data_IF_180006103982
#
_entry.id   IF_180006103982
#
_cell.length_a   1.000
_cell.length_b   1.000
_cell.length_c   1.000
_cell.angle_alpha   90.00
_cell.angle_beta   90.00
_cell.angle_gamma   90.00
#
_symmetry.space_group_name_H-M   'P 1'
#
loop_
_entity.id
_entity.type
_entity.pdbx_description
1 polymer ?
#
# COMPACT_ATOMS: atom_id res chain seq x y z
N UNK A 1 -65.94 -5.20 13.36
CA UNK A 1 -63.93 -5.49 13.95
C UNK A 1 -63.49 -4.81 13.05
N UNK A 2 -62.68 -3.81 12.95
CA UNK A 2 -62.04 -3.18 12.42
C UNK A 2 -60.30 -3.52 13.37
N UNK A 3 -59.47 -4.09 13.02
CA UNK A 3 -58.48 -4.61 12.77
C UNK A 3 -57.75 -5.14 11.60
N UNK A 4 -57.07 -4.38 10.87
CA UNK A 4 -56.21 -4.84 9.41
C UNK A 4 -55.91 -3.61 8.69
N UNK A 5 -55.39 -2.48 9.29
CA UNK A 5 -54.81 -1.10 8.56
C UNK A 5 -53.64 -0.50 8.93
N UNK A 6 -53.46 -1.36 10.12
CA UNK A 6 -51.98 -0.79 10.63
C UNK A 6 -50.52 -1.18 10.47
N UNK A 7 -50.17 -2.80 10.19
CA UNK A 7 -49.19 -3.20 10.43
C UNK A 7 -48.71 -3.25 8.44
N UNK A 8 -49.66 -2.96 7.30
CA UNK A 8 -48.54 -2.21 6.33
C UNK A 8 -47.41 -1.11 6.43
N UNK A 9 -48.01 0.17 7.31
CA UNK A 9 -47.36 1.31 7.12
C UNK A 9 -46.20 1.29 8.15
N UNK A 10 -45.96 0.11 9.11
CA UNK A 10 -44.69 0.01 9.86
C UNK A 10 -43.64 -0.40 9.46
N UNK A 11 -43.90 -1.35 8.37
CA UNK A 11 -42.94 -1.79 7.24
C UNK A 11 -42.34 -1.06 6.28
N UNK A 12 -43.08 0.14 6.21
CA UNK A 12 -42.19 1.37 4.73
C UNK A 12 -41.75 2.21 5.75
N UNK A 13 -41.60 2.20 7.19
CA UNK A 13 -40.80 3.01 7.94
C UNK A 13 -39.72 3.29 8.60
N UNK A 14 -39.44 1.88 8.04
CA UNK A 14 -38.17 1.39 8.84
C UNK A 14 -36.62 1.00 7.48
N UNK A 15 -37.34 1.52 6.04
CA UNK A 15 -36.85 1.69 5.01
C UNK A 15 -36.01 2.89 4.92
N UNK A 16 -36.18 4.22 5.36
CA UNK A 16 -36.38 5.54 5.15
C UNK A 16 -35.06 6.17 5.47
N UNK A 17 -34.46 5.38 6.49
CA UNK A 17 -33.31 6.43 7.09
C UNK A 17 -31.58 5.59 7.08
N UNK A 18 -31.86 4.88 6.13
CA UNK A 18 -30.52 4.32 5.57
C UNK A 18 -29.67 5.65 4.73
N UNK A 19 -30.43 6.47 4.05
CA UNK A 19 -29.52 7.87 3.65
C UNK A 19 -28.45 8.67 3.89
N UNK A 20 -27.96 8.73 5.03
CA UNK A 20 -27.33 9.50 6.03
C UNK A 20 -25.68 9.12 5.97
N UNK A 21 -25.53 10.16 5.12
CA UNK A 21 -24.07 9.57 4.60
C UNK A 21 -23.67 8.96 3.66
N UNK A 22 -23.86 9.14 2.83
CA UNK A 22 -22.81 9.59 1.44
C UNK A 22 -22.40 11.25 1.71
N UNK A 23 -21.66 11.54 2.70
CA UNK A 23 -20.61 12.51 2.48
C UNK A 23 -19.82 12.13 1.65
N UNK A 24 -19.36 13.10 0.60
CA UNK A 24 -18.08 12.79 -0.09
C UNK A 24 -16.83 13.19 0.61
N UNK A 25 -16.65 11.55 1.51
CA UNK A 25 -15.09 11.95 2.46
C UNK A 25 -14.36 12.14 1.67
N UNK A 26 -13.49 12.92 1.79
CA UNK A 26 -12.17 13.28 1.30
C UNK A 26 -10.97 13.33 2.33
N UNK A 27 -9.96 12.87 1.97
CA UNK A 27 -9.01 13.34 3.21
C UNK A 27 -7.71 12.90 3.06
N UNK A 28 -6.17 13.33 3.50
CA UNK A 28 -5.09 12.83 3.58
C UNK A 28 -4.76 12.19 4.28
N UNK A 29 -3.55 11.04 3.83
CA UNK A 29 -3.32 10.22 5.44
C UNK A 29 -2.11 9.83 5.09
N UNK A 30 -1.00 10.44 5.99
CA UNK A 30 0.45 10.36 6.04
C UNK A 30 1.22 9.10 6.54
N UNK A 31 1.76 8.07 5.83
CA UNK A 31 2.10 6.93 6.43
C UNK A 31 3.53 7.21 6.18
N UNK A 32 4.08 6.13 7.11
CA UNK A 32 5.85 6.11 6.82
C UNK A 32 6.21 4.81 6.29
N UNK A 33 6.87 4.05 5.93
CA UNK A 33 7.15 2.85 5.54
C UNK A 33 8.79 2.66 6.54
N UNK A 34 8.43 1.72 6.69
CA UNK A 34 10.07 0.97 7.77
C UNK A 34 10.68 -0.55 7.66
N UNK A 35 11.38 -0.84 8.14
CA UNK A 35 12.17 -2.13 8.10
C UNK A 35 12.15 -3.03 8.76
N UNK A 36 11.62 -4.19 9.03
CA UNK A 36 11.33 -4.89 10.03
C UNK A 36 12.60 -5.21 11.07
N UNK A 37 12.79 -4.73 12.24
CA UNK A 37 13.62 -5.20 12.93
C UNK A 37 14.11 -6.28 13.06
N UNK A 38 12.96 -7.37 13.40
CA UNK A 38 13.34 -9.09 12.92
C UNK A 38 14.01 -9.00 11.49
N UNK A 39 13.32 -9.13 11.08
CA UNK A 39 13.51 -9.21 9.43
C UNK A 39 15.33 -8.87 9.33
N UNK A 40 15.94 -7.40 9.85
CA UNK A 40 16.67 -6.91 9.97
C UNK A 40 18.14 -7.56 10.61
N UNK A 41 17.59 -7.66 11.62
CA UNK A 41 18.55 -8.31 12.44
C UNK A 41 18.95 -10.15 11.82
N UNK A 42 17.94 -10.49 11.45
CA UNK A 42 18.06 -11.83 11.10
C UNK A 42 19.19 -11.93 9.55
N UNK A 43 18.73 -11.05 8.31
CA UNK A 43 19.16 -10.66 7.41
C UNK A 43 20.83 -10.30 7.67
N UNK A 44 21.18 -9.14 8.47
CA UNK A 44 22.50 -9.12 9.09
C UNK A 44 22.97 -9.78 9.52
N UNK A 45 22.50 -11.13 10.03
CA UNK A 45 23.43 -12.18 10.81
C UNK A 45 23.77 -13.16 9.69
N UNK A 46 22.61 -13.40 8.85
CA UNK A 46 22.89 -14.45 7.93
C UNK A 46 24.21 -13.77 6.83
N UNK A 47 24.18 -12.84 6.46
CA UNK A 47 24.97 -11.44 5.81
C UNK A 47 26.23 -11.74 5.92
N UNK A 48 26.53 -11.35 7.38
CA UNK A 48 27.96 -11.38 7.83
C UNK A 48 28.28 -12.80 7.46
N UNK A 49 27.77 -13.34 7.32
CA UNK A 49 28.57 -14.88 7.23
C UNK A 49 28.92 -15.49 6.16
N UNK A 50 28.52 -14.92 4.98
CA UNK A 50 28.89 -14.65 3.62
C UNK A 50 30.21 -14.69 3.39
N UNK A 51 31.05 -16.01 2.86
CA UNK A 51 32.38 -15.72 2.60
C UNK A 51 33.11 -15.30 1.27
N UNK A 52 31.51 -15.73 0.36
CA UNK A 52 31.92 -15.74 -0.86
C UNK A 52 31.14 -13.92 -1.26
N UNK A 53 31.27 -13.29 -0.36
CA UNK A 53 31.29 -11.68 -0.94
C UNK A 53 32.19 -11.06 -0.34
N UNK A 54 32.41 -10.10 -1.26
CA UNK A 54 33.82 -9.32 -0.79
C UNK A 54 34.08 -8.84 0.82
N UNK A 55 34.93 -8.49 1.33
CA UNK A 55 34.78 -7.43 3.22
C UNK A 55 34.39 -6.50 2.52
N UNK A 56 34.77 -5.61 1.96
CA UNK A 56 33.94 -4.38 1.56
C UNK A 56 32.72 -4.28 1.68
N UNK A 57 32.37 -4.83 0.34
CA UNK A 57 30.81 -5.29 0.14
C UNK A 57 30.25 -5.33 1.19
N UNK A 58 30.70 -6.31 2.15
CA UNK A 58 30.13 -7.18 3.01
C UNK A 58 29.95 -6.04 3.76
N UNK A 59 30.80 -5.13 4.34
CA UNK A 59 30.77 -4.40 5.17
C UNK A 59 29.51 -2.65 5.08
N UNK A 60 29.70 -2.62 3.26
CA UNK A 60 28.69 -1.53 2.79
C UNK A 60 27.78 -1.91 3.38
N UNK A 61 27.00 -3.29 2.50
CA UNK A 61 25.76 -3.42 2.64
C UNK A 61 25.26 -3.95 4.45
N UNK A 62 25.76 -3.98 5.49
CA UNK A 62 25.32 -4.12 6.56
C UNK A 62 25.53 -2.84 7.04
N UNK A 63 26.37 -1.67 6.78
CA UNK A 63 26.53 -0.10 7.28
C UNK A 63 24.78 0.39 6.60
N UNK A 64 24.04 -0.32 5.41
CA UNK A 64 23.29 0.31 4.62
C UNK A 64 21.80 0.12 5.36
N UNK A 65 21.82 -1.18 5.83
CA UNK A 65 20.57 -1.49 6.58
C UNK A 65 20.85 -1.14 7.94
N UNK A 66 21.64 -0.96 8.38
CA UNK A 66 21.82 0.23 10.00
C UNK A 66 21.50 1.45 10.03
N UNK A 67 21.86 1.87 8.97
CA UNK A 67 21.83 3.35 8.71
C UNK A 67 20.17 3.83 7.99
N UNK A 68 19.60 2.38 7.41
CA UNK A 68 18.00 2.66 6.91
C UNK A 68 17.51 3.79 7.34
N UNK A 69 16.42 3.99 6.71
CA UNK A 69 16.06 5.41 6.65
C UNK A 69 13.79 4.94 6.86
N UNK A 70 13.47 5.60 7.21
CA UNK A 70 11.55 5.62 6.81
C UNK A 70 11.45 6.18 5.62
N UNK A 71 10.75 5.00 4.66
CA UNK A 71 10.05 6.17 3.95
C UNK A 71 8.89 6.80 4.09
N UNK A 72 8.82 8.05 3.34
CA UNK A 72 7.11 8.97 3.93
C UNK A 72 6.46 9.08 2.75
N UNK A 73 5.03 8.64 2.80
CA UNK A 73 3.91 8.89 1.54
C UNK A 73 2.73 9.40 1.85
N UNK A 74 2.46 10.08 1.20
CA UNK A 74 0.76 10.45 1.83
C UNK A 74 -0.53 9.79 0.73
N UNK A 75 -1.78 9.42 1.00
CA UNK A 75 -2.19 8.85 0.45
C UNK A 75 -3.89 10.16 0.54
N UNK A 76 -3.95 11.10 -1.03
CA UNK A 76 -4.56 11.65 -0.66
C UNK A 76 -6.47 10.62 -1.37
N UNK A 77 -7.35 10.92 -0.94
CA UNK A 77 -8.48 10.44 -1.26
C UNK A 77 -9.70 11.28 -1.89
N UNK A 78 -10.43 11.15 -2.41
CA UNK A 78 -11.98 11.95 -2.72
C UNK A 78 -12.56 11.23 -3.01
N UNK A 79 -14.13 10.90 -2.55
CA UNK A 79 -15.15 9.90 -3.29
C UNK A 79 -14.59 8.57 -3.50
N UNK A 80 -14.42 7.91 -5.02
CA UNK A 80 -13.99 6.57 -5.36
C UNK A 80 -12.96 6.55 -5.78
N UNK A 81 -12.18 7.47 -5.36
CA UNK A 81 -11.15 7.94 -6.19
C UNK A 81 -9.64 7.58 -4.95
N UNK A 82 -8.33 7.23 -5.59
CA UNK A 82 -7.11 8.00 -4.26
C UNK A 82 -5.95 7.83 -4.85
N UNK A 83 -5.10 8.88 -4.34
CA UNK A 83 -3.62 8.40 -5.21
C UNK A 83 -2.60 8.90 -3.67
N UNK A 84 -2.01 7.65 -3.61
CA UNK A 84 -0.95 7.83 -3.10
C UNK A 84 0.48 8.45 -3.38
N UNK A 85 1.44 9.23 -3.14
CA UNK A 85 2.80 9.23 -3.58
C UNK A 85 3.73 9.43 -2.41
N UNK A 86 5.06 9.29 -3.13
CA UNK A 86 6.07 9.23 -2.23
C UNK A 86 6.34 10.37 -2.04
N UNK A 87 6.92 10.49 -0.71
CA UNK A 87 7.59 11.74 -0.13
C UNK A 87 9.42 11.46 -0.34
N UNK A 88 9.80 12.34 -1.25
CA UNK A 88 10.68 12.17 -1.22
C UNK A 88 12.04 13.07 -0.14
N UNK A 89 12.43 12.29 0.45
CA UNK A 89 13.52 13.47 1.48
C UNK A 89 14.35 14.14 0.82
N UNK A 90 14.15 15.44 0.97
CA UNK A 90 15.22 16.19 0.34
C UNK A 90 15.95 16.82 1.21
N UNK A 91 17.88 15.41 0.93
CA UNK A 91 18.93 15.70 1.78
C UNK A 91 19.41 14.69 1.87
N UNK A 92 21.01 14.94 1.13
CA UNK A 92 22.20 14.04 1.41
C UNK A 92 23.00 15.13 0.96
N UNK A 93 23.47 15.98 1.78
CA UNK A 93 25.02 17.14 1.72
C UNK A 93 26.12 15.92 1.45
N UNK A 94 25.99 14.41 1.79
CA UNK A 94 27.20 13.47 1.94
C UNK A 94 26.96 12.35 1.00
N UNK A 95 27.31 12.89 -0.45
CA UNK A 95 27.94 11.63 -1.75
C UNK A 95 28.24 10.41 -1.12
N UNK A 96 28.70 10.42 -0.12
CA UNK A 96 29.46 8.60 0.43
C UNK A 96 28.65 7.82 0.89
N UNK A 97 27.28 8.01 1.08
CA UNK A 97 26.71 7.02 1.90
C UNK A 97 25.12 6.79 1.16
N UNK A 98 25.52 5.68 0.85
CA UNK A 98 23.83 5.08 -0.22
C UNK A 98 23.30 4.71 0.92
N UNK A 99 22.26 5.08 1.61
CA UNK A 99 21.41 4.74 2.20
C UNK A 99 20.15 4.00 1.39
N UNK A 100 19.59 3.21 2.47
CA UNK A 100 18.22 2.15 1.72
C UNK A 100 17.25 2.83 2.69
N UNK A 101 15.91 2.44 2.15
CA UNK A 101 14.77 3.14 2.53
C UNK A 101 14.05 1.65 3.25
N UNK A 102 12.70 1.62 3.39
CA UNK A 102 11.98 0.83 4.12
C UNK A 102 11.83 0.00 3.67
N UNK A 103 12.28 -0.39 2.01
CA UNK A 103 11.60 -1.83 1.29
C UNK A 103 10.75 -1.96 1.04
N UNK A 104 9.46 -1.15 1.47
CA UNK A 104 8.59 -0.75 0.64
C UNK A 104 8.34 -0.55 -0.90
N UNK A 105 9.01 0.54 -1.11
CA UNK A 105 9.19 0.99 -2.45
C UNK A 105 8.83 2.12 -2.42
N UNK A 106 9.14 2.98 -3.82
CA UNK A 106 8.90 4.34 -3.48
C UNK A 106 7.78 4.97 -4.54
N UNK A 107 7.31 3.90 -5.14
CA UNK A 107 6.09 4.32 -6.57
C UNK A 107 5.03 5.00 -6.01
N UNK A 108 4.13 5.71 -6.70
CA UNK A 108 3.32 6.38 -6.34
C UNK A 108 1.92 4.98 -7.02
N UNK A 109 1.13 5.56 -6.20
CA UNK A 109 -0.11 4.58 -6.76
C UNK A 109 -1.82 4.95 -6.96
N UNK A 110 -2.53 5.12 -8.09
CA UNK A 110 -3.63 5.80 -8.17
C UNK A 110 -4.42 4.25 -8.13
N UNK A 111 -5.59 4.71 -7.27
CA UNK A 111 -6.70 3.57 -7.38
C UNK A 111 -8.31 4.06 -7.89
N UNK A 112 -8.85 3.76 -8.42
CA UNK A 112 -10.70 3.64 -8.63
C UNK A 112 -11.49 2.39 -8.07
N UNK A 113 -12.05 2.85 -7.24
CA UNK A 113 -13.33 1.82 -7.05
C UNK A 113 -13.85 1.42 -7.80
N UNK A 114 -14.69 2.05 -8.36
CA UNK A 114 -15.53 1.87 -9.33
C UNK A 114 -15.58 1.31 -10.61
N UNK A 115 -14.20 1.54 -11.02
CA UNK A 115 -13.08 0.68 -12.23
C UNK A 115 -12.54 -0.47 -11.70
N UNK A 116 -12.47 -1.00 -10.59
CA UNK A 116 -11.45 -1.70 -9.97
C UNK A 116 -10.18 -1.25 -10.67
N UNK A 117 -9.53 -0.62 -10.72
CA UNK A 117 -8.14 0.07 -11.08
C UNK A 117 -7.35 0.11 -9.67
N UNK A 118 -6.18 -0.17 -10.22
CA UNK A 118 -4.89 0.02 -9.18
C UNK A 118 -3.83 0.17 -10.38
N UNK A 119 -3.22 0.97 -10.10
CA UNK A 119 -2.59 1.59 -11.08
C UNK A 119 -1.23 1.94 -10.44
N UNK A 120 0.11 1.12 -10.43
CA UNK A 120 1.20 1.34 -9.84
C UNK A 120 1.97 2.35 -11.10
N UNK A 121 2.37 3.43 -11.10
CA UNK A 121 3.08 4.31 -11.52
C UNK A 121 4.82 4.55 -11.48
N UNK A 122 5.47 3.61 -13.01
CA UNK A 122 6.67 3.55 -11.95
C UNK A 122 7.53 4.24 -13.57
N UNK A 123 8.89 4.79 -12.89
CA UNK A 123 9.73 6.04 -14.15
C UNK A 123 10.00 5.01 -15.48
N UNK A 124 10.30 3.80 -14.61
CA UNK A 124 10.80 2.85 -15.89
C UNK A 124 10.02 1.95 -16.41
N UNK A 125 8.96 1.38 -16.04
CA UNK A 125 7.71 0.76 -16.48
C UNK A 125 6.82 1.13 -17.08
N UNK A 126 6.82 2.54 -16.74
CA UNK A 126 5.44 3.17 -17.01
C UNK A 126 4.30 2.67 -16.12
N UNK A 127 3.08 2.68 -16.40
CA UNK A 127 1.86 2.21 -15.79
C UNK A 127 1.79 0.99 -15.55
N UNK A 128 1.58 0.26 -14.22
CA UNK A 128 1.13 -1.02 -14.16
C UNK A 128 -0.10 -1.45 -13.65
N UNK A 129 -1.00 -2.02 -13.94
CA UNK A 129 -1.78 -2.80 -13.34
C UNK A 129 -2.02 -3.44 -12.04
N UNK A 130 -2.04 -3.66 -11.21
CA UNK A 130 -2.35 -4.24 -9.87
C UNK A 130 -4.02 -5.18 -10.06
N UNK A 131 -3.66 -6.44 -9.33
CA UNK A 131 -4.87 -7.24 -8.89
C UNK A 131 -5.03 -6.90 -7.54
N UNK A 132 -6.60 -6.46 -7.11
CA UNK A 132 -7.18 -6.77 -5.83
C UNK A 132 -6.49 -8.23 -5.39
N UNK A 133 -6.44 -7.52 -3.66
CA UNK A 133 -6.14 -8.59 -2.91
C UNK A 133 -7.34 -9.26 -1.94
N UNK A 134 -7.19 -10.83 -2.16
CA UNK A 134 -8.03 -11.31 -1.47
C UNK A 134 -8.00 -11.54 -0.30
N UNK A 135 -8.77 -10.93 0.48
CA UNK A 135 -8.59 -10.46 2.37
C UNK A 135 -9.86 -11.43 2.83
N UNK A 136 -9.01 -12.01 4.00
CA UNK A 136 -9.34 -13.05 5.20
C UNK A 136 -9.89 -12.34 6.24
N UNK A 137 -10.86 -11.33 6.99
CA UNK A 137 -10.19 -10.63 8.31
C UNK A 137 -10.49 -11.91 9.38
N UNK A 138 -10.18 -11.25 10.46
CA UNK A 138 -10.01 -12.13 11.40
C UNK A 138 -10.56 -11.28 12.73
N UNK A 139 -10.69 -11.84 13.71
CA UNK A 139 -11.56 -11.61 14.67
C UNK A 139 -10.12 -10.83 16.28
N UNK A 140 -9.51 -10.04 15.29
CA UNK A 140 -7.86 -9.45 16.40
C UNK A 140 -8.32 -8.57 15.98
N UNK A 141 -8.15 -7.38 17.22
CA UNK A 141 -8.37 -6.10 17.12
C UNK A 141 -7.03 -5.08 17.94
N UNK A 142 -6.52 -4.56 17.13
CA UNK A 142 -5.54 -3.45 18.21
C UNK A 142 -6.04 -1.66 17.65
N UNK A 143 -5.50 -0.66 18.52
CA UNK A 143 -5.77 0.36 18.47
C UNK A 143 -4.51 0.92 17.60
N UNK A 144 -4.79 1.70 16.91
CA UNK A 144 -3.92 2.42 16.25
C UNK A 144 -3.69 4.23 16.16
N UNK A 145 -3.19 4.49 16.71
CA UNK A 145 -3.78 6.01 16.81
C UNK A 145 -5.24 5.91 18.05
N UNK A 146 -6.24 6.96 17.30
CA UNK A 146 -7.87 6.85 18.20
C UNK A 146 -8.35 5.87 17.46
N UNK A 147 -7.81 5.38 16.55
CA UNK A 147 -9.18 3.87 16.27
C UNK A 147 -8.72 2.76 16.54
N UNK A 148 -9.92 1.86 16.50
CA UNK A 148 -10.07 0.48 16.84
C UNK A 148 -9.76 -0.67 15.26
N UNK A 149 -8.71 -1.11 15.28
CA UNK A 149 -8.36 -1.79 13.90
C UNK A 149 -8.70 -3.29 14.08
N UNK A 150 -9.44 -3.66 12.94
CA UNK A 150 -9.07 -5.02 12.88
C UNK A 150 -8.38 -5.13 11.79
N UNK A 151 -8.06 -6.85 11.80
CA UNK A 151 -6.60 -7.90 11.15
C UNK A 151 -7.34 -8.59 10.11
N UNK A 152 -6.72 -8.47 8.83
CA UNK A 152 -6.72 -9.17 7.68
C UNK A 152 -5.48 -10.09 6.97
N UNK A 153 -5.80 -10.82 6.98
CA UNK A 153 -4.86 -11.34 6.09
C UNK A 153 -4.95 -11.67 4.30
N UNK A 154 -4.07 -11.77 3.98
CA UNK A 154 -4.26 -11.92 2.31
C UNK A 154 -2.51 -12.19 1.57
N UNK A 155 -2.91 -12.96 0.34
CA UNK A 155 -1.55 -13.13 0.16
C UNK A 155 -1.41 -11.84 -1.72
N UNK A 156 0.06 -11.59 -1.05
CA UNK A 156 0.58 -10.71 -2.59
C UNK A 156 1.12 -11.07 -3.50
N UNK A 157 0.75 -11.40 -4.85
CA UNK A 157 2.02 -12.05 -6.44
C UNK A 157 2.98 -10.61 -6.39
N UNK A 158 4.23 -11.61 -5.73
CA UNK A 158 5.70 -10.55 -6.57
C UNK A 158 6.02 -11.43 -7.73
N UNK A 159 6.34 -10.26 -8.83
CA UNK A 159 6.98 -10.74 -10.13
C UNK A 159 8.01 -10.51 -9.95
N UNK A 160 9.19 -12.16 -10.17
CA UNK A 160 10.23 -11.64 -10.43
C UNK A 160 11.17 -11.46 -12.16
N UNK A 161 12.17 -10.96 -11.46
CA UNK A 161 13.27 -10.61 -12.43
C UNK A 161 13.34 -12.30 -13.52
N UNK A 162 13.17 -13.16 -12.67
CA UNK A 162 13.14 -14.62 -13.27
C UNK A 162 11.98 -14.93 -14.11
N UNK A 163 11.11 -14.31 -14.44
CA UNK A 163 9.89 -14.79 -14.63
C UNK A 163 8.67 -15.45 -13.36
N UNK A 164 8.93 -15.94 -13.00
CA UNK A 164 8.79 -16.46 -11.24
C UNK A 164 7.21 -15.34 -10.73
N UNK A 165 6.94 -16.04 -10.36
CA UNK A 165 5.86 -15.93 -9.31
C UNK A 165 5.99 -16.04 -7.53
N UNK A 166 6.54 -15.05 -6.81
CA UNK A 166 6.30 -16.02 -5.27
C UNK A 166 4.75 -15.12 -4.79
N UNK A 167 4.53 -16.18 -4.00
CA UNK A 167 3.13 -15.08 -2.69
C UNK A 167 3.92 -14.98 -1.70
N UNK A 168 3.75 -13.91 -1.29
CA UNK A 168 4.01 -13.25 0.01
C UNK A 168 3.00 -13.17 0.69
N UNK A 169 2.83 -13.62 2.44
CA UNK A 169 1.76 -13.34 3.35
C UNK A 169 1.77 -11.88 3.59
N UNK A 170 0.58 -11.29 3.53
CA UNK A 170 0.38 -9.46 3.97
C UNK A 170 -0.44 -9.05 4.74
N UNK A 171 -0.56 -9.08 6.09
CA UNK A 171 -1.38 -8.61 7.10
C UNK A 171 -1.96 -7.27 7.02
N UNK A 172 -2.94 -6.64 7.10
CA UNK A 172 -3.68 -5.44 7.14
C UNK A 172 -4.42 -5.19 8.31
N UNK A 173 -4.43 -4.27 8.87
CA UNK A 173 -4.99 -3.23 9.87
C UNK A 173 -6.06 -2.14 9.42
N UNK A 174 -7.05 -2.65 9.82
CA UNK A 174 -7.94 -1.67 9.29
C UNK A 174 -9.57 -1.17 9.97
N UNK A 175 -9.15 0.34 10.00
CA UNK A 175 -10.46 0.57 10.84
C UNK A 175 -11.80 0.94 10.23
N UNK A 176 -12.78 0.27 10.51
CA UNK A 176 -14.51 0.43 9.81
C UNK A 176 -14.92 1.13 10.05
N UNK A 177 -14.23 2.50 11.08
CA UNK A 177 -14.84 3.94 11.40
C UNK A 177 -14.76 4.95 11.08
N UNK A 178 -13.57 4.97 9.61
CA UNK A 178 -13.21 5.63 8.72
C UNK A 178 -13.70 4.78 7.15
N UNK A 179 -14.94 4.26 6.58
CA UNK A 179 -15.43 3.78 6.02
C UNK A 179 -15.25 3.51 4.06
N UNK A 180 -14.14 3.63 4.12
CA UNK A 180 -13.43 4.19 2.74
C UNK A 180 -12.19 2.96 2.58
N UNK A 181 -12.27 2.29 1.47
CA UNK A 181 -11.99 1.02 0.96
C UNK A 181 -10.60 1.25 0.42
N UNK A 182 -10.02 2.45 1.09
CA UNK A 182 -8.68 2.65 0.74
C UNK A 182 -6.85 2.42 1.23
N UNK A 183 -6.09 2.36 1.58
CA UNK A 183 -4.80 1.88 1.74
C UNK A 183 -3.49 2.85 0.75
N UNK A 184 -2.48 2.18 1.92
CA UNK A 184 -1.12 2.45 1.22
C UNK A 184 -1.02 1.62 0.22
N UNK A 185 -0.14 2.05 -0.87
CA UNK A 185 0.33 1.63 -2.76
C UNK A 185 -0.96 0.38 -2.91
N UNK A 186 -1.12 -0.51 -3.20
CA UNK A 186 -2.13 -1.05 -3.72
C UNK A 186 -3.04 -2.14 -2.55
N UNK A 187 -2.86 -1.67 -1.64
CA UNK A 187 -3.46 -2.43 -0.23
C UNK A 187 -5.42 -1.56 -0.39
N UNK A 188 -6.24 -2.20 -0.36
CA UNK A 188 -7.35 -1.56 -0.70
C UNK A 188 -8.59 -2.94 -0.69
N UNK A 189 -9.75 -2.63 -0.45
CA UNK A 189 -10.70 -3.38 0.02
C UNK A 189 -10.94 -3.74 0.62
N UNK A 190 -10.46 -3.77 1.64
CA UNK A 190 -11.43 -3.86 3.19
C UNK A 190 -12.37 -2.80 3.48
N UNK A 191 -13.19 -3.05 4.13
CA UNK A 191 -14.26 -2.20 4.97
C UNK A 191 -13.60 -1.14 5.74
N UNK A 192 -13.03 -0.74 5.26
CA UNK A 192 -12.54 0.50 6.32
C UNK A 192 -10.55 0.97 5.78
N UNK A 193 -10.29 1.91 6.32
CA UNK A 193 -9.26 2.50 6.56
C UNK A 193 -8.16 1.90 6.51
N UNK A 194 -7.07 1.31 5.30
CA UNK A 194 -6.36 0.61 5.97
C UNK A 194 -4.91 1.53 6.70
N UNK A 195 -4.90 1.38 8.18
CA UNK A 195 -3.81 2.14 8.72
C UNK A 195 -2.61 1.31 9.02
N UNK A 196 -2.22 0.58 8.81
CA UNK A 196 -1.01 -0.23 9.06
C UNK A 196 -0.90 -1.48 7.72
N UNK A 197 0.22 -1.86 7.21
CA UNK A 197 0.41 -2.83 6.57
C UNK A 197 1.37 -3.58 7.16
N UNK A 198 1.57 -4.71 7.55
CA UNK A 198 2.52 -5.96 8.20
C UNK A 198 3.22 -6.82 6.64
N UNK A 199 4.31 -7.01 6.55
CA UNK A 199 4.97 -7.95 5.41
C UNK A 199 6.20 -8.49 6.67
N UNK A 200 6.98 -9.65 5.94
CA UNK A 200 7.86 -9.98 6.98
C UNK A 200 9.31 -8.78 6.72
N UNK A 201 9.41 -8.18 5.83
CA UNK A 201 10.32 -7.02 5.46
C UNK A 201 10.50 -6.00 5.92
N UNK A 202 8.74 -5.55 5.77
CA UNK A 202 8.86 -3.92 5.92
C UNK A 202 7.25 -3.72 6.98
N UNK A 203 7.22 -3.11 7.37
CA UNK A 203 5.88 -2.06 7.58
C UNK A 203 5.47 -0.63 7.34
N UNK A 204 4.08 -0.76 6.73
CA UNK A 204 3.63 0.73 6.67
C UNK A 204 2.64 1.32 7.49
N UNK A 205 2.83 2.27 7.96
CA UNK A 205 1.82 2.68 9.37
C UNK A 205 1.56 4.20 9.25
N UNK A 206 0.36 4.47 9.01
CA UNK A 206 -0.52 5.76 9.14
C UNK A 206 -0.25 6.70 10.39
N UNK A 207 0.50 7.30 10.24
CA UNK A 207 1.11 8.86 11.25
C UNK A 207 0.36 10.07 11.39
N UNK A 208 -0.54 10.43 10.34
CA UNK A 208 -1.84 11.29 10.51
C UNK A 208 -2.71 11.16 9.82
N UNK A 209 -4.03 11.36 10.14
CA UNK A 209 -5.15 11.46 9.01
C UNK A 209 -5.86 12.87 9.41
N UNK A 210 -6.13 13.09 8.05
CA UNK A 210 -6.91 14.57 8.28
C UNK A 210 -8.20 14.40 7.52
N UNK A 211 -9.26 14.07 7.41
CA UNK A 211 -10.47 14.13 7.29
C UNK A 211 -11.09 15.40 6.67
N UNK A 212 -11.81 15.28 5.87
CA UNK A 212 -12.11 16.37 5.28
C UNK A 212 -11.40 17.92 5.12
N UNK A 213 -9.97 17.89 4.97
CA UNK A 213 -8.88 18.97 5.10
C UNK A 213 -9.12 20.10 4.16
N UNK A 214 -9.43 21.33 4.94
CA UNK A 214 -9.22 22.83 3.82
C UNK A 214 -7.98 22.61 2.67
N UNK A 215 -6.76 21.67 3.13
CA UNK A 215 -5.88 21.49 1.98
C UNK A 215 -6.21 20.85 0.32
N UNK A 216 -5.79 21.20 -0.98
CA UNK A 216 -6.29 20.71 -1.75
C UNK A 216 -6.20 19.23 -2.17
N UNK A 217 -6.94 18.76 -1.85
CA UNK A 217 -6.82 16.71 -2.31
C UNK A 217 -5.64 17.13 -3.81
N UNK A 218 -5.06 16.13 -3.74
CA UNK A 218 -4.04 15.71 -4.81
C UNK A 218 -4.58 14.34 -5.59
N UNK A 219 -5.39 14.41 -6.69
CA UNK A 219 -6.05 13.11 -7.29
C UNK A 219 -5.08 13.26 -8.87
N UNK A 220 -4.56 11.97 -9.49
CA UNK A 220 -3.61 11.86 -10.37
C UNK A 220 -4.18 11.27 -11.15
N UNK A 221 -5.23 11.29 -11.73
CA UNK A 221 -6.10 10.09 -12.52
C UNK A 221 -5.32 9.76 -13.58
N UNK A 222 -5.49 8.17 -13.98
CA UNK A 222 -4.45 7.96 -15.54
C UNK A 222 -5.71 7.81 -15.94
N UNK A 223 -4.69 8.99 -17.67
CA UNK A 223 -5.80 9.06 -18.80
C UNK A 223 -6.60 7.56 -19.53
N UNK A 224 -7.73 7.85 -20.19
CA UNK A 224 -8.18 6.84 -20.54
C UNK A 224 -7.65 6.23 -21.81
N UNK A 225 -6.88 6.99 -22.52
CA UNK A 225 -5.62 6.52 -23.51
C UNK A 225 -4.26 5.84 -23.23
N UNK A 226 -4.02 5.55 -22.17
CA UNK A 226 -2.68 5.44 -21.51
C UNK A 226 -2.71 4.20 -21.49
N UNK A 227 -1.64 3.88 -22.01
CA UNK A 227 -0.83 2.03 -22.17
C UNK A 227 -0.38 1.91 -20.92
N UNK A 228 -1.85 0.99 -20.15
CA UNK A 228 -1.76 0.44 -18.72
C UNK A 228 -1.01 -1.54 -19.14
N UNK A 229 -0.07 -1.79 -18.32
CA UNK A 229 0.74 -3.11 -18.52
C UNK A 229 0.14 -3.95 -17.22
N UNK A 230 0.34 -4.95 -17.81
CA UNK A 230 0.38 -6.40 -16.62
C UNK A 230 1.51 -6.18 -15.92
N UNK A 231 1.34 -7.07 -14.90
CA UNK A 231 2.76 -6.91 -13.65
C UNK A 231 3.90 -7.98 -14.80
N UNK A 232 3.01 -8.95 -15.34
CA UNK A 232 3.93 -9.86 -16.06
C UNK A 232 4.82 -9.66 -17.07
N UNK A 233 3.52 -8.77 -17.80
CA UNK A 233 4.81 -8.27 -19.38
C UNK A 233 5.54 -7.38 -18.61
N UNK A 234 5.16 -6.47 -18.08
CA UNK A 234 6.31 -5.38 -17.51
C UNK A 234 7.49 -6.24 -17.22
N UNK A 235 7.33 -7.22 -16.14
CA UNK A 235 8.74 -7.54 -15.61
C UNK A 235 9.16 -8.96 -16.96
N UNK A 236 8.43 -9.10 -17.23
CA UNK A 236 9.03 -10.07 -18.46
C UNK A 236 9.75 -8.99 -19.68
N UNK A 237 9.44 -8.15 -19.92
CA UNK A 237 10.15 -7.43 -20.73
C UNK A 237 11.45 -6.51 -20.33
N UNK A 238 11.29 -6.21 -18.54
CA UNK A 238 12.52 -5.79 -17.82
C UNK A 238 13.58 -7.06 -18.05
N UNK A 239 13.47 -8.22 -17.77
CA UNK A 239 13.92 -9.49 -17.95
C UNK A 239 14.64 -9.75 -19.17
N UNK A 240 14.23 -9.69 -20.58
CA UNK A 240 14.13 -9.12 -21.41
C UNK A 240 16.00 -8.45 -21.98
N UNK A 241 15.07 -7.36 -21.69
CA UNK A 241 15.79 -6.02 -21.76
C UNK A 241 17.28 -6.25 -20.90
N UNK A 242 17.22 -6.93 -19.66
CA UNK A 242 18.31 -6.91 -18.70
C UNK A 242 19.54 -8.44 -19.56
N UNK A 243 18.96 -9.43 -20.16
CA UNK A 243 19.49 -9.88 -20.83
C UNK A 243 20.10 -9.61 -22.20
N UNK A 244 19.54 -8.98 -22.75
CA UNK A 244 20.33 -8.77 -24.05
C UNK A 244 21.31 -7.65 -23.60
N UNK A 245 21.50 -6.31 -22.09
CA UNK A 245 22.22 -5.68 -22.18
C UNK A 245 23.59 -5.78 -21.14
N UNK A 246 23.36 -7.29 -20.22
CA UNK A 246 24.30 -7.89 -19.55
C UNK A 246 24.17 -9.00 -19.33
N UNK A 247 24.03 -10.26 -20.13
CA UNK A 247 23.52 -11.38 -20.51
C UNK A 247 24.77 -11.91 -21.48
N UNK A 248 26.18 -12.25 -21.16
CA UNK A 248 27.12 -12.71 -21.72
C UNK A 248 27.19 -13.86 -21.01
#
# INVERSE_FOLDING_TARGET
MKILGYFSIVLILLFGLNSVYAQQTSGIVKYKGVINEDFRNKFLEEFKKKKDVAPEIRKGVVEMYLNAEEDNYELHFKGQESYLHYVEHLENENRNTVKIGSKAGTSDFYVNLDDKKIIKKTSMMGLLNYEEISWEVKNESKEIGDYKCFKAEGIEKKYLRDGKIEEEPVVAWFAPEIPLQFGPHNYNGLPGLILRIDKEEFSIIATEIMLNPEEKIKIDPVKDDAKIRSRKEAYQMATEYYNDTYGN
#
